data_IF_717311041751
#
_entry.id   IF_717311041751
#
_cell.length_a   1.000
_cell.length_b   1.000
_cell.length_c   1.000
_cell.angle_alpha   90.00
_cell.angle_beta   90.00
_cell.angle_gamma   90.00
#
_symmetry.space_group_name_H-M   'P 1'
#
loop_
_entity.id
_entity.type
_entity.pdbx_description
1 polymer ?
#
# COMPACT_ATOMS: atom_id res chain seq x y z
N UNK A 1 -3.26 10.29 16.42
CA UNK A 1 -5.12 10.17 16.06
C UNK A 1 -5.54 9.09 16.37
N UNK A 2 -6.94 9.20 16.26
CA UNK A 2 -8.19 8.27 16.94
C UNK A 2 -7.90 6.67 16.07
N UNK A 3 -7.57 6.95 15.09
CA UNK A 3 -7.72 5.63 13.89
C UNK A 3 -6.66 5.35 14.15
N UNK A 4 -5.39 5.78 14.47
CA UNK A 4 -4.06 5.18 14.77
C UNK A 4 -3.81 3.67 15.17
N UNK A 5 -4.54 3.26 16.36
CA UNK A 5 -4.14 2.08 16.48
C UNK A 5 -5.18 1.05 15.56
N UNK A 6 -6.11 1.81 14.86
CA UNK A 6 -7.03 0.68 13.89
C UNK A 6 -6.19 0.47 12.55
N UNK A 7 -5.47 1.57 12.53
CA UNK A 7 -4.47 1.33 11.15
C UNK A 7 -3.61 0.46 11.27
N UNK A 8 -2.96 0.27 12.47
CA UNK A 8 -1.60 -0.39 12.58
C UNK A 8 -2.26 -2.42 13.03
N UNK A 9 -3.48 -2.29 13.37
CA UNK A 9 -4.17 -3.25 13.24
C UNK A 9 -4.22 -3.98 11.70
N UNK A 10 -4.79 -2.98 10.94
CA UNK A 10 -5.21 -3.89 9.41
C UNK A 10 -3.68 -3.54 9.09
N UNK A 11 -2.94 -2.59 9.10
CA UNK A 11 -1.67 -2.75 8.42
C UNK A 11 -1.04 -4.32 8.76
N UNK A 12 -0.89 -4.51 9.77
CA UNK A 12 -0.23 -6.11 10.67
C UNK A 12 -1.17 -7.02 9.84
N UNK A 13 -2.30 -7.06 9.95
CA UNK A 13 -3.02 -8.07 9.18
C UNK A 13 -2.72 -8.35 7.48
N UNK A 14 -2.78 -7.15 6.94
CA UNK A 14 -2.37 -6.98 5.49
C UNK A 14 -0.59 -7.40 4.91
N UNK A 15 0.20 -6.96 6.29
CA UNK A 15 1.77 -7.19 5.90
C UNK A 15 2.28 -8.89 6.35
N UNK A 16 0.86 -9.49 6.54
CA UNK A 16 1.05 -10.89 7.10
C UNK A 16 0.61 -12.17 5.99
N UNK A 17 0.32 -11.42 4.64
CA UNK A 17 -0.17 -12.03 4.17
C UNK A 17 0.87 -12.65 2.80
N UNK A 18 1.19 -13.87 2.23
CA UNK A 18 1.86 -14.43 1.04
C UNK A 18 2.11 -13.77 0.08
N UNK A 19 1.16 -13.46 -0.57
CA UNK A 19 0.49 -11.79 -1.48
C UNK A 19 -0.08 -10.92 -1.39
N UNK A 20 1.14 -10.12 -2.34
CA UNK A 20 -0.27 -8.64 -1.69
C UNK A 20 -0.51 -8.00 -3.97
N UNK A 21 -1.58 -8.08 -3.36
CA UNK A 21 -1.99 -6.77 -4.54
C UNK A 21 -1.55 -4.80 -4.80
N UNK A 22 -0.46 -4.43 -5.32
CA UNK A 22 -0.36 -3.43 -5.17
C UNK A 22 -0.43 -2.59 -5.95
N UNK A 23 -1.01 -0.85 -5.75
CA UNK A 23 -1.28 -0.03 -6.92
C UNK A 23 -1.01 1.48 -6.47
N UNK A 24 -0.94 2.27 -7.29
CA UNK A 24 -1.03 3.42 -7.11
C UNK A 24 -1.47 4.68 -7.45
N UNK A 25 -2.79 4.91 -7.14
CA UNK A 25 -3.75 6.12 -7.73
C UNK A 25 -2.97 7.66 -7.39
N UNK A 26 -2.81 8.41 -8.48
CA UNK A 26 -3.07 9.94 -8.48
C UNK A 26 -3.96 10.23 -8.25
N UNK A 27 -3.61 11.38 -6.95
CA UNK A 27 -4.86 11.94 -6.00
C UNK A 27 -4.44 13.65 -5.45
N UNK A 28 -5.30 14.38 -5.75
CA UNK A 28 -5.43 15.68 -5.01
C UNK A 28 -4.51 15.94 -3.23
N UNK A 29 -3.68 16.05 -2.99
CA UNK A 29 -3.51 16.60 -1.62
C UNK A 29 -3.23 17.73 -1.14
N UNK A 30 -4.23 18.26 0.27
CA UNK A 30 -4.63 19.21 0.49
C UNK A 30 -2.93 20.10 1.35
N UNK A 31 -2.59 20.99 0.81
CA UNK A 31 -1.19 21.36 1.27
C UNK A 31 -1.26 23.08 1.24
N UNK A 32 -0.83 24.16 2.24
CA UNK A 32 -1.15 25.16 2.83
C UNK A 32 -0.68 26.07 1.49
N UNK A 33 -2.38 26.73 0.97
CA UNK A 33 -2.48 27.67 0.52
C UNK A 33 -2.71 26.90 -1.14
N UNK A 34 -2.63 25.40 -1.14
CA UNK A 34 -2.69 25.06 -2.71
C UNK A 34 -2.83 23.73 -2.70
N UNK A 35 -3.27 22.72 -3.59
CA UNK A 35 -2.83 22.02 -3.77
C UNK A 35 -1.95 20.74 -4.58
N UNK A 36 -1.47 20.13 -3.98
CA UNK A 36 -0.21 19.06 -4.17
C UNK A 36 -1.02 17.88 -5.44
N UNK A 37 -0.22 17.32 -6.51
CA UNK A 37 -0.51 15.81 -6.85
C UNK A 37 0.19 14.94 -6.17
N UNK A 38 -0.77 13.99 -5.38
CA UNK A 38 0.14 12.88 -4.64
C UNK A 38 -0.17 11.46 -5.25
N UNK A 39 -0.17 10.79 -4.60
CA UNK A 39 -0.45 8.98 -4.62
C UNK A 39 -0.89 8.73 -3.80
N UNK A 40 -1.86 8.04 -3.28
CA UNK A 40 -2.87 6.96 -2.45
C UNK A 40 -1.86 5.66 -2.87
N UNK A 41 -0.98 4.88 -2.28
CA UNK A 41 -0.55 3.61 -2.47
C UNK A 41 -1.17 2.65 -1.75
N UNK A 42 -1.70 1.22 -2.40
CA UNK A 42 -2.92 0.38 -1.54
C UNK A 42 -1.66 -0.79 -1.57
N UNK A 43 -2.26 -1.42 -1.07
CA UNK A 43 -1.77 -2.73 -0.75
C UNK A 43 -2.98 -3.80 -0.46
N UNK A 44 -3.60 -4.53 -1.04
CA UNK A 44 -4.43 -5.24 -0.75
C UNK A 44 -4.00 -7.04 -0.66
N UNK A 45 -4.59 -7.55 0.84
CA UNK A 45 -4.58 -8.70 1.21
C UNK A 45 -5.95 -9.20 0.38
N UNK A 46 -5.92 -10.10 -0.73
CA UNK A 46 -6.76 -10.80 -1.17
C UNK A 46 -6.80 -12.18 -1.94
N UNK A 47 -6.28 -12.94 -1.38
CA UNK A 47 -5.41 -14.40 -1.82
C UNK A 47 -6.77 -15.42 -1.98
N UNK A 48 -8.12 -15.20 -2.05
CA UNK A 48 -9.73 -15.65 -1.98
C UNK A 48 -9.21 -16.40 -3.79
N UNK A 49 -8.75 -15.71 -4.81
CA UNK A 49 -8.76 -16.07 -6.58
C UNK A 49 -7.83 -17.45 -6.52
N UNK A 50 -6.93 -17.44 -5.30
CA UNK A 50 -5.74 -18.66 -5.22
C UNK A 50 -6.03 -19.51 -4.38
N UNK A 51 -7.27 -19.60 -3.36
CA UNK A 51 -7.65 -20.63 -2.39
C UNK A 51 -7.62 -19.68 -1.28
N UNK A 52 -7.18 -19.06 -0.84
CA UNK A 52 -6.73 -18.18 0.48
C UNK A 52 -8.09 -17.76 1.22
N UNK A 53 -7.93 -18.46 2.64
CA UNK A 53 -9.15 -18.43 3.25
C UNK A 53 -8.83 -17.23 4.44
N UNK A 54 -8.26 -16.23 4.51
CA UNK A 54 -8.08 -15.28 4.90
C UNK A 54 -8.77 -13.71 4.59
N UNK A 55 -9.42 -13.20 5.75
CA UNK A 55 -10.58 -12.16 5.59
C UNK A 55 -9.23 -10.92 4.80
N UNK A 56 -10.11 -10.54 3.58
CA UNK A 56 -9.50 -9.83 2.77
C UNK A 56 -9.67 -8.03 3.26
N UNK A 57 -8.18 -7.61 2.97
CA UNK A 57 -8.06 -6.11 3.30
C UNK A 57 -7.42 -5.63 2.88
N UNK A 58 -7.23 -4.07 2.59
CA UNK A 58 -6.62 -3.08 1.85
C UNK A 58 -6.23 -1.45 3.12
N UNK A 59 -4.84 -1.77 2.61
CA UNK A 59 -4.07 -0.49 3.23
C UNK A 59 -3.46 0.10 2.45
N UNK A 60 -4.12 1.44 3.33
CA UNK A 60 -3.51 2.39 2.21
C UNK A 60 -2.33 3.69 3.02
N UNK A 61 -1.93 4.48 2.11
CA UNK A 61 -0.77 5.53 2.55
C UNK A 61 -0.91 6.64 1.74
N UNK A 62 -0.46 7.73 1.88
CA UNK A 62 -0.24 8.68 1.25
C UNK A 62 1.14 9.37 1.26
N UNK A 63 1.09 9.58 0.07
CA UNK A 63 2.78 10.85 -0.11
C UNK A 63 2.20 11.79 -1.23
N UNK A 64 3.03 13.30 -0.90
CA UNK A 64 2.63 13.71 -1.79
C UNK A 64 3.55 14.16 -3.01
N UNK A 65 4.05 12.76 -3.52
CA UNK A 65 4.56 12.97 -4.43
C UNK A 65 4.81 10.81 -5.48
N UNK A 66 5.21 10.39 -6.18
CA UNK A 66 5.02 9.27 -6.68
C UNK A 66 6.62 8.82 -6.96
N UNK A 67 7.66 8.61 -5.71
CA UNK A 67 8.56 8.29 -5.34
C UNK A 67 8.62 6.82 -4.98
N UNK A 68 10.13 5.79 -5.13
CA UNK A 68 9.55 4.27 -5.01
C UNK A 68 10.32 4.31 -3.44
N UNK A 69 10.85 5.57 -2.45
CA UNK A 69 11.25 5.35 -1.19
C UNK A 69 10.18 4.81 -0.86
N UNK A 70 8.80 5.52 -1.19
CA UNK A 70 7.08 4.78 -0.24
C UNK A 70 7.43 3.87 -0.18
N UNK A 71 7.12 3.23 -1.13
CA UNK A 71 6.63 1.62 -1.61
C UNK A 71 8.32 1.07 -0.92
N UNK A 72 9.13 1.20 -1.18
CA UNK A 72 10.07 0.41 -0.09
C UNK A 72 10.28 0.53 1.19
N UNK A 73 9.62 1.69 1.65
CA UNK A 73 9.91 2.01 3.23
C UNK A 73 8.32 1.04 4.06
N UNK A 74 7.35 1.15 2.61
CA UNK A 74 6.52 0.22 3.58
C UNK A 74 6.28 -1.01 3.27
N UNK A 75 7.38 -1.67 2.40
CA UNK A 75 7.73 -2.92 2.33
C UNK A 75 8.69 -3.57 3.02
N UNK A 76 9.43 -2.58 3.65
CA UNK A 76 10.82 -3.21 4.03
C UNK A 76 11.15 -4.48 4.80
N UNK A 77 9.61 -4.65 5.85
CA UNK A 77 9.75 -5.86 6.72
C UNK A 77 8.76 -6.52 6.03
N UNK A 78 8.38 -6.84 4.59
CA UNK A 78 7.39 -7.82 4.08
C UNK A 78 8.08 -8.39 3.14
N UNK A 79 8.10 -9.67 2.74
CA UNK A 79 8.33 -10.39 1.81
C UNK A 79 7.27 -11.33 0.93
N UNK A 80 7.19 -11.19 0.13
CA UNK A 80 5.74 -12.85 -0.47
C UNK A 80 5.92 -12.24 -2.25
N UNK A 81 4.68 -12.97 -2.61
CA UNK A 81 4.59 -12.35 -3.98
C UNK A 81 3.93 -10.98 -4.18
N UNK A 82 4.65 -9.88 -4.57
CA UNK A 82 3.67 -8.67 -5.34
C UNK A 82 3.28 -8.46 -6.32
N UNK A 83 2.10 -8.33 -6.86
CA UNK A 83 1.57 -8.11 -7.60
C UNK A 83 1.18 -6.93 -8.27
N UNK A 84 2.04 -6.02 -9.06
CA UNK A 84 1.45 -4.63 -9.17
C UNK A 84 1.13 -4.49 -11.06
N UNK A 85 0.69 -3.38 -10.78
CA UNK A 85 1.06 -2.90 -12.21
C UNK A 85 2.42 -2.65 -12.85
N UNK A 86 3.13 -2.49 -14.25
CA UNK A 86 3.99 -2.39 -14.21
C UNK A 86 5.18 -1.19 -14.50
N UNK A 87 4.56 -0.69 -12.54
CA UNK A 87 5.29 0.54 -12.19
C UNK A 87 6.80 0.35 -12.38
N UNK A 88 7.81 0.71 -12.41
CA UNK A 88 9.02 0.60 -12.05
C UNK A 88 9.47 0.83 -11.07
N UNK A 89 8.62 1.24 -10.07
CA UNK A 89 9.29 1.85 -8.52
C UNK A 89 9.11 0.27 -7.91
N UNK A 90 8.56 -0.60 -8.37
CA UNK A 90 8.45 -1.95 -7.72
C UNK A 90 9.61 -3.08 -7.98
N UNK A 91 10.47 -2.28 -9.06
CA UNK A 91 11.59 -3.52 -9.72
C UNK A 91 12.70 -3.45 -8.58
N UNK A 92 12.83 -2.69 -7.38
CA UNK A 92 13.77 -3.01 -6.81
C UNK A 92 13.43 -4.09 -5.29
N UNK A 93 12.05 -4.25 -5.36
CA UNK A 93 11.65 -5.33 -4.03
C UNK A 93 11.68 -6.69 -3.99
#
# INVERSE_FOLDING_TARGET
>A
MALGPLHDLIARHVMTADRLHADDTTVPILAKGKTDTGRIWTYVRDDRPFGGADPPAALYFASHDRRHEHPDAHLAAWSGILQADAYGGYNGL
#
